data_IF_070423443538
#
_entry.id   IF_070423443538
#
_cell.length_a   1.000
_cell.length_b   1.000
_cell.length_c   1.000
_cell.angle_alpha   90.00
_cell.angle_beta   90.00
_cell.angle_gamma   90.00
#
_symmetry.space_group_name_H-M   'P 1'
#
loop_
_entity.id
_entity.type
_entity.pdbx_description
1 polymer ?
#
# COMPACT_ATOMS: atom_id res chain seq x y z
N UNK A 1 22.37 25.59 47.01
CA UNK A 1 22.56 25.16 45.70
C UNK A 1 21.96 23.95 45.53
N UNK A 2 21.05 23.13 46.56
CA UNK A 2 20.40 22.28 46.29
C UNK A 2 18.94 22.20 45.78
N UNK A 3 18.77 23.50 46.07
CA UNK A 3 17.37 24.54 45.84
C UNK A 3 17.09 24.78 44.08
N UNK A 4 18.07 25.04 43.77
CA UNK A 4 17.62 25.21 42.12
C UNK A 4 18.17 24.10 41.25
N UNK A 5 18.57 23.12 41.56
CA UNK A 5 18.65 21.78 40.99
C UNK A 5 17.33 21.24 41.15
N UNK A 6 16.34 20.96 42.63
CA UNK A 6 15.34 20.30 42.59
C UNK A 6 14.64 20.90 41.31
N UNK A 7 14.31 22.44 41.77
CA UNK A 7 13.47 23.14 41.16
C UNK A 7 13.54 23.27 38.86
N UNK A 8 14.68 22.67 38.87
CA UNK A 8 15.19 22.93 37.72
C UNK A 8 14.60 21.30 36.65
N UNK A 9 14.93 20.08 38.16
CA UNK A 9 14.26 19.11 37.94
C UNK A 9 13.02 19.12 37.20
N UNK A 10 12.45 19.90 38.56
CA UNK A 10 10.26 19.79 38.36
C UNK A 10 10.04 20.65 37.46
N UNK A 11 10.93 21.61 36.60
CA UNK A 11 10.00 21.86 35.36
C UNK A 11 10.45 21.22 34.76
N UNK A 12 11.86 20.65 34.16
CA UNK A 12 11.83 19.57 33.35
C UNK A 12 10.70 18.59 33.01
N UNK A 13 10.40 17.69 34.57
CA UNK A 13 9.81 16.62 34.34
C UNK A 13 8.20 16.92 33.90
N UNK A 14 8.08 18.22 34.89
CA UNK A 14 6.17 19.05 34.42
C UNK A 14 6.60 19.29 33.27
N UNK A 15 7.09 20.19 32.48
CA UNK A 15 7.17 20.30 31.19
C UNK A 15 6.91 19.09 30.29
N UNK A 16 7.97 18.28 30.54
CA UNK A 16 8.17 16.82 29.49
C UNK A 16 6.37 16.40 29.62
N UNK A 17 5.71 16.32 30.76
CA UNK A 17 4.65 15.61 31.09
C UNK A 17 3.46 15.90 30.08
N UNK A 18 3.56 17.57 30.56
CA UNK A 18 2.90 18.25 29.45
C UNK A 18 2.63 18.80 27.92
N UNK A 19 3.86 18.10 27.41
CA UNK A 19 4.18 17.63 26.46
C UNK A 19 3.58 16.52 26.22
N UNK A 20 3.81 15.27 26.31
CA UNK A 20 3.48 14.23 26.07
C UNK A 20 1.03 14.14 26.25
N UNK A 21 1.22 14.48 27.14
CA UNK A 21 -0.29 15.13 27.37
C UNK A 21 -0.87 15.76 26.16
N UNK A 22 -0.13 17.15 25.98
CA UNK A 22 -0.52 18.24 24.66
C UNK A 22 -0.09 17.29 23.27
N UNK A 23 0.27 16.35 23.10
CA UNK A 23 1.11 15.25 21.71
C UNK A 23 -0.33 14.63 21.63
N UNK A 24 -0.65 13.87 22.72
CA UNK A 24 -1.93 12.87 23.30
C UNK A 24 -3.10 13.59 22.67
N UNK A 25 -3.51 14.86 23.59
CA UNK A 25 -4.53 15.18 23.23
C UNK A 25 -5.02 15.64 21.55
N UNK A 26 -3.54 16.43 21.13
CA UNK A 26 -3.89 16.87 19.56
C UNK A 26 -3.94 15.50 18.99
N UNK A 27 -3.63 13.79 19.30
CA UNK A 27 -3.90 12.93 18.55
C UNK A 27 -4.36 11.88 19.04
N UNK A 28 -5.50 11.75 19.43
CA UNK A 28 -6.57 11.14 20.62
C UNK A 28 -6.65 9.92 20.31
N UNK A 29 -6.04 9.19 19.06
CA UNK A 29 -5.74 8.10 18.28
C UNK A 29 -4.66 7.42 18.43
N UNK A 30 -3.62 8.21 19.05
CA UNK A 30 -1.97 8.03 19.06
C UNK A 30 -1.26 7.78 17.53
N UNK A 31 -0.14 7.98 18.16
CA UNK A 31 0.96 8.12 17.03
C UNK A 31 1.10 6.24 16.84
N UNK A 32 0.61 5.75 15.79
CA UNK A 32 0.35 3.94 15.54
C UNK A 32 2.27 3.70 15.94
N UNK A 33 2.79 3.07 17.11
CA UNK A 33 4.07 2.59 17.56
C UNK A 33 3.92 1.29 16.97
N UNK A 34 2.97 0.64 16.52
CA UNK A 34 2.73 -1.09 15.90
C UNK A 34 2.80 -0.87 14.70
N UNK A 35 3.48 -1.10 13.64
CA UNK A 35 3.66 -1.57 12.24
C UNK A 35 2.23 -2.80 12.05
N UNK A 36 1.30 -2.43 11.21
CA UNK A 36 0.06 -3.00 11.35
C UNK A 36 0.54 -4.45 10.18
N UNK A 37 0.97 -5.60 11.01
CA UNK A 37 1.88 -6.88 10.65
C UNK A 37 0.57 -7.38 9.41
N UNK A 38 -0.71 -6.86 9.95
CA UNK A 38 -1.49 -7.65 8.57
C UNK A 38 -1.46 -6.57 7.22
N UNK A 39 -0.85 -5.61 6.85
CA UNK A 39 -0.13 -5.43 5.80
C UNK A 39 0.63 -6.10 5.21
N UNK A 40 1.32 -6.70 5.65
CA UNK A 40 2.29 -7.66 5.21
C UNK A 40 1.94 -9.28 5.01
N UNK A 41 0.92 -9.78 5.56
CA UNK A 41 0.50 -11.03 5.45
C UNK A 41 0.36 -11.37 3.91
N UNK A 42 0.83 -12.66 3.37
CA UNK A 42 0.41 -13.41 2.22
C UNK A 42 -0.19 -14.46 2.40
N UNK A 43 -0.71 -14.73 3.65
CA UNK A 43 -1.80 -15.93 3.88
C UNK A 43 -2.98 -16.47 2.95
N UNK A 44 -2.94 -15.54 2.28
CA UNK A 44 -4.94 -15.45 1.52
C UNK A 44 -3.91 -15.39 0.51
N UNK A 45 -3.18 -15.27 -0.63
CA UNK A 45 -2.91 -15.10 -1.37
C UNK A 45 -3.18 -16.55 -2.44
N UNK A 46 -3.36 -17.59 -1.74
CA UNK A 46 -3.27 -19.09 -2.43
C UNK A 46 -5.01 -19.10 -2.79
N UNK A 47 -5.65 -18.46 -1.77
CA UNK A 47 -6.90 -18.68 -2.16
C UNK A 47 -7.84 -17.62 -2.72
N UNK A 48 -7.26 -16.27 -2.99
CA UNK A 48 -7.15 -15.27 -3.96
C UNK A 48 -6.87 -15.99 -5.04
N UNK A 49 -5.94 -16.68 -5.66
CA UNK A 49 -5.53 -17.35 -6.75
C UNK A 49 -6.64 -18.35 -7.31
N UNK A 50 -6.82 -19.14 -6.16
CA UNK A 50 -8.48 -20.02 -6.49
C UNK A 50 -9.64 -19.16 -7.00
N UNK A 51 -9.83 -18.63 -6.03
CA UNK A 51 -11.35 -17.67 -6.34
C UNK A 51 -11.47 -17.00 -7.80
N UNK A 52 -9.99 -16.35 -8.38
CA UNK A 52 -10.03 -15.71 -9.59
C UNK A 52 -9.86 -16.82 -10.35
N UNK A 53 -9.07 -18.18 -10.74
CA UNK A 53 -9.68 -19.23 -11.35
C UNK A 53 -10.52 -19.57 -11.80
N UNK A 54 -11.66 -19.56 -10.65
CA UNK A 54 -12.98 -20.55 -10.78
C UNK A 54 -13.35 -19.00 -11.30
N UNK A 55 -13.72 -17.88 -11.06
CA UNK A 55 -14.26 -16.83 -11.39
C UNK A 55 -13.56 -15.22 -12.28
N UNK A 56 -12.78 -15.93 -13.44
CA UNK A 56 -12.52 -14.50 -13.94
C UNK A 56 -12.41 -13.33 -13.91
N UNK A 57 -14.15 -13.01 -14.17
CA UNK A 57 -14.97 -12.31 -14.77
C UNK A 57 -15.78 -11.60 -13.35
N UNK A 58 -15.28 -11.73 -12.03
CA UNK A 58 -15.74 -11.47 -11.25
C UNK A 58 -14.54 -10.41 -10.36
N UNK A 59 -13.72 -9.71 -10.67
CA UNK A 59 -12.09 -9.11 -10.33
C UNK A 59 -13.05 -7.97 -9.43
N UNK A 60 -14.29 -7.83 -8.96
CA UNK A 60 -15.21 -7.14 -8.31
C UNK A 60 -16.22 -8.09 -8.45
N UNK A 61 -16.56 -7.79 -6.32
CA UNK A 61 -17.66 -8.89 -6.11
C UNK A 61 -18.81 -7.51 -6.62
N UNK A 62 -19.49 -8.05 -8.15
CA UNK A 62 -20.40 -7.46 -8.91
C UNK A 62 -21.94 -8.21 -8.41
N UNK A 63 -21.79 -9.16 -7.72
CA UNK A 63 -23.08 -9.66 -7.00
C UNK A 63 -23.14 -9.24 -5.65
N UNK A 64 -22.36 -8.72 -5.36
CA UNK A 64 -22.32 -7.65 -3.64
C UNK A 64 -22.59 -6.68 -3.87
N UNK A 65 -23.49 -6.03 -4.52
CA UNK A 65 -24.27 -4.80 -4.47
C UNK A 65 -24.32 -4.19 -3.17
N UNK A 66 -24.52 -4.41 -1.69
CA UNK A 66 -24.08 -4.23 -0.76
C UNK A 66 -22.60 -3.58 -0.23
N UNK A 67 -22.19 -2.83 -0.49
CA UNK A 67 -20.68 -2.58 -0.06
C UNK A 67 -20.78 -2.72 1.46
N UNK A 68 -21.76 -2.76 2.22
CA UNK A 68 -21.86 -3.07 3.76
C UNK A 68 -21.82 -4.67 4.08
N UNK A 69 -21.62 -5.37 3.29
CA UNK A 69 -20.91 -6.98 3.17
C UNK A 69 -20.11 -7.21 2.61
N UNK A 70 -19.38 -6.29 2.23
CA UNK A 70 -17.60 -6.71 1.45
C UNK A 70 -16.70 -7.11 2.88
N UNK A 71 -16.36 -8.14 3.42
CA UNK A 71 -15.46 -8.57 4.30
C UNK A 71 -13.69 -7.88 4.27
N UNK A 72 -13.86 -6.78 3.03
CA UNK A 72 -12.29 -6.34 2.89
C UNK A 72 -12.70 -4.93 2.87
N UNK A 73 -13.92 -4.19 3.33
CA UNK A 73 -14.08 -2.98 3.29
C UNK A 73 -13.61 -2.40 4.75
N UNK A 74 -12.62 -1.14 4.97
CA UNK A 74 -12.45 -0.67 6.06
C UNK A 74 -13.30 0.30 6.61
N UNK A 75 -13.30 0.69 7.97
CA UNK A 75 -13.84 1.74 8.26
C UNK A 75 -14.07 3.44 7.56
N UNK A 76 -12.76 3.40 6.97
CA UNK A 76 -12.13 4.66 5.84
C UNK A 76 -13.20 4.22 5.08
N UNK A 77 -14.16 3.15 4.45
CA UNK A 77 -15.08 3.06 3.38
C UNK A 77 -13.88 2.50 2.24
N UNK A 78 -12.79 2.10 2.22
CA UNK A 78 -12.00 1.90 0.92
C UNK A 78 -11.83 0.21 1.17
N UNK A 79 -11.76 -0.56 0.29
CA UNK A 79 -11.44 -1.95 -0.09
C UNK A 79 -9.76 -2.43 0.44
N UNK A 80 -9.40 -3.14 1.06
CA UNK A 80 -8.02 -3.17 1.54
C UNK A 80 -7.30 -3.80 0.58
N UNK A 81 -6.04 -3.04 0.34
CA UNK A 81 -5.62 -4.10 -0.71
C UNK A 81 -4.63 -5.73 -0.29
N UNK A 82 -4.51 -6.28 -1.05
CA UNK A 82 -4.13 -7.92 -0.69
C UNK A 82 -2.91 -8.08 -1.36
N UNK A 83 -1.88 -8.76 -0.39
CA UNK A 83 -0.42 -9.01 -0.59
C UNK A 83 -1.02 -10.50 -1.38
N UNK A 84 0.23 -10.49 -2.30
CA UNK A 84 0.03 -11.79 -3.68
C UNK A 84 1.15 -12.04 -3.37
N UNK A 85 1.73 -13.27 -3.93
CA UNK A 85 2.89 -14.35 -4.11
C UNK A 85 3.11 -14.20 -5.64
N UNK A 86 4.27 -14.67 -6.03
CA UNK A 86 4.25 -15.09 -7.21
C UNK A 86 3.82 -15.24 -8.23
N UNK A 87 3.43 -16.40 -7.76
CA UNK A 87 2.75 -17.52 -9.36
C UNK A 87 1.14 -16.14 -9.61
N UNK A 88 1.04 -15.41 -8.10
CA UNK A 88 -0.48 -14.87 -8.85
C UNK A 88 0.03 -13.92 -9.50
N UNK A 89 1.16 -13.00 -9.19
CA UNK A 89 1.64 -12.10 -9.66
C UNK A 89 1.66 -12.44 -11.54
N UNK A 90 2.30 -13.63 -11.16
CA UNK A 90 2.33 -13.67 -13.09
C UNK A 90 1.17 -13.81 -13.79
N UNK A 91 0.39 -14.74 -13.30
CA UNK A 91 -1.10 -14.99 -13.76
C UNK A 91 -1.48 -13.40 -14.36
N UNK A 92 -1.60 -12.73 -13.34
CA UNK A 92 -2.37 -11.18 -13.18
C UNK A 92 -1.54 -10.41 -14.48
N UNK A 93 -0.18 -10.90 -14.11
CA UNK A 93 0.43 -10.16 -15.37
C UNK A 93 -0.02 -10.79 -17.29
N UNK A 94 0.20 -11.96 -16.62
CA UNK A 94 -0.55 -12.85 -18.05
C UNK A 94 -1.98 -12.50 -18.93
N UNK A 95 -2.75 -11.79 -17.61
CA UNK A 95 -4.30 -11.44 -17.96
C UNK A 95 -4.53 -9.85 -18.19
N UNK A 96 -3.17 -9.31 -18.22
CA UNK A 96 -2.64 -7.69 -18.62
C UNK A 96 -3.78 -7.07 -17.55
N UNK A 97 -3.30 -7.37 -16.33
CA UNK A 97 -3.67 -6.55 -15.22
C UNK A 97 -2.69 -5.12 -15.20
N UNK A 98 -3.14 -4.16 -14.46
CA UNK A 98 -1.97 -2.59 -14.76
C UNK A 98 -1.40 -2.78 -13.93
N UNK A 99 0.02 -3.12 -14.09
CA UNK A 99 1.53 -3.31 -13.09
C UNK A 99 1.78 -1.67 -12.78
N UNK A 100 1.93 -0.95 -11.00
CA UNK A 100 2.60 0.02 -10.91
C UNK A 100 3.65 -0.18 -10.29
N UNK A 101 4.95 0.32 -10.80
CA UNK A 101 6.30 0.32 -10.01
C UNK A 101 6.51 1.91 -8.98
N UNK A 102 5.93 1.65 -8.01
CA UNK A 102 6.34 2.36 -6.65
C UNK A 102 7.68 3.18 -6.65
N UNK A 103 8.90 2.52 -7.67
CA UNK A 103 9.92 3.11 -7.33
C UNK A 103 10.51 4.24 -7.87
N UNK A 104 11.51 4.97 -7.91
CA UNK A 104 12.04 5.91 -8.25
C UNK A 104 12.22 5.79 -10.11
N UNK A 105 11.85 7.20 -10.52
CA UNK A 105 12.37 6.65 -12.42
C UNK A 105 13.85 6.57 -12.72
N UNK A 106 14.55 7.02 -12.24
CA UNK A 106 16.06 5.89 -12.25
C UNK A 106 15.98 4.74 -12.12
N UNK A 107 15.64 3.80 -10.94
CA UNK A 107 15.21 2.32 -11.21
C UNK A 107 14.21 1.98 -11.61
N UNK A 108 12.86 2.57 -12.26
CA UNK A 108 12.15 2.03 -12.94
C UNK A 108 13.32 1.92 -14.81
N UNK A 109 13.61 3.19 -15.00
CA UNK A 109 14.83 2.94 -16.24
C UNK A 109 15.56 2.29 -16.57
N UNK A 110 15.96 1.37 -15.28
CA UNK A 110 17.14 0.46 -15.01
C UNK A 110 16.86 -1.37 -15.75
N UNK A 111 15.59 -1.12 -15.33
CA UNK A 111 14.58 -2.57 -15.25
C UNK A 111 13.20 -2.39 -14.73
N UNK A 112 11.99 -2.86 -15.18
CA UNK A 112 11.02 -2.84 -14.72
C UNK A 112 10.43 -4.21 -15.05
N UNK A 113 8.92 -4.29 -14.40
CA UNK A 113 8.40 -5.37 -15.23
C UNK A 113 7.25 -5.15 -16.29
N UNK A 114 7.78 -5.90 -17.50
CA UNK A 114 6.97 -5.86 -18.52
C UNK A 114 5.86 -5.36 -18.60
N UNK A 115 5.48 -3.77 -19.49
CA UNK A 115 4.12 -2.86 -19.20
C UNK A 115 3.59 -2.30 -18.33
N UNK A 116 4.28 -2.62 -16.81
CA UNK A 116 3.92 -2.04 -16.17
C UNK A 116 4.33 0.26 -16.44
N UNK A 117 3.93 0.71 -15.67
CA UNK A 117 3.57 2.18 -15.08
C UNK A 117 4.73 2.45 -14.13
N UNK A 118 5.50 4.01 -14.45
CA UNK A 118 6.06 4.49 -13.01
C UNK A 118 5.35 4.82 -12.28
N UNK A 119 4.59 5.54 -11.12
CA UNK A 119 3.97 6.24 -10.27
C UNK A 119 5.10 6.38 -8.83
N UNK A 120 6.47 7.12 -8.62
CA UNK A 120 7.12 7.12 -7.88
C UNK A 120 6.30 7.82 -6.44
N UNK A 121 6.45 6.87 -5.72
CA UNK A 121 5.61 6.94 -4.24
C UNK A 121 6.21 8.33 -3.65
N UNK A 122 7.52 8.91 -3.81
CA UNK A 122 7.92 9.97 -3.35
C UNK A 122 7.10 11.27 -4.03
N UNK A 123 6.97 10.88 -4.98
CA UNK A 123 6.52 12.16 -5.57
C UNK A 123 4.87 11.74 -5.40
N UNK A 124 4.49 10.89 -5.32
CA UNK A 124 2.50 10.32 -5.47
C UNK A 124 2.22 11.17 -3.93
N UNK A 125 2.88 10.59 -2.95
CA UNK A 125 2.31 10.93 -1.48
C UNK A 125 2.19 12.06 -1.13
N UNK A 126 2.79 12.87 -1.74
CA UNK A 126 2.83 14.47 -1.41
C UNK A 126 1.59 15.34 -1.99
N UNK A 127 1.22 14.76 -2.68
CA UNK A 127 0.15 15.11 -3.87
C UNK A 127 -1.51 15.78 -3.57
N UNK A 128 -2.11 16.59 -3.39
CA UNK A 128 -3.62 16.67 -3.19
C UNK A 128 -4.40 15.72 -3.71
N UNK A 129 -5.09 14.91 -3.09
CA UNK A 129 -6.28 13.73 -3.35
C UNK A 129 -6.68 14.07 -4.87
N UNK A 130 -6.73 15.59 -5.16
CA UNK A 130 -7.72 16.14 -6.60
C UNK A 130 -6.34 15.60 -7.78
N UNK A 131 -5.36 15.71 -7.64
CA UNK A 131 -4.14 15.64 -8.39
C UNK A 131 -3.77 14.00 -8.50
N UNK A 132 -3.91 13.10 -7.52
CA UNK A 132 -3.54 11.59 -7.45
C UNK A 132 -4.58 11.37 -8.22
N UNK A 133 -6.11 12.01 -8.04
CA UNK A 133 -7.22 11.27 -8.82
C UNK A 133 -7.09 11.45 -10.46
N UNK A 134 -6.00 12.72 -10.49
CA UNK A 134 -5.82 13.22 -12.46
C UNK A 134 -5.08 11.91 -12.93
N UNK A 135 -4.25 11.87 -11.75
CA UNK A 135 -3.28 10.98 -12.29
C UNK A 135 -3.69 9.23 -12.91
N UNK A 136 -4.94 8.89 -11.64
CA UNK A 136 -5.30 7.73 -12.04
C UNK A 136 -6.53 7.47 -12.41
N UNK A 137 -7.39 8.54 -12.92
CA UNK A 137 -8.74 8.48 -13.56
C UNK A 137 -8.67 8.22 -14.70
N UNK A 138 -7.20 7.99 -15.90
CA UNK A 138 -7.48 7.22 -16.91
C UNK A 138 -7.16 5.30 -17.21
N UNK A 139 -7.43 5.35 -15.78
CA UNK A 139 -7.27 3.94 -15.57
C UNK A 139 -8.91 3.29 -14.65
N UNK A 140 -9.18 1.94 -14.78
CA UNK A 140 -10.31 1.30 -14.63
C UNK A 140 -10.42 1.39 -13.21
N UNK A 141 -11.60 2.01 -12.68
CA UNK A 141 -11.69 1.91 -10.80
C UNK A 141 -11.82 0.49 -10.95
N UNK A 142 -12.44 -0.77 -11.54
CA UNK A 142 -12.87 -1.85 -11.70
C UNK A 142 -11.85 -2.95 -12.13
N UNK A 143 -10.62 -1.84 -12.73
CA UNK A 143 -9.65 -2.67 -13.18
C UNK A 143 -8.78 -3.73 -11.72
N UNK A 144 -8.19 -4.47 -12.24
CA UNK A 144 -7.18 -5.06 -11.73
C UNK A 144 -5.67 -4.27 -11.66
N UNK A 145 -5.16 -4.30 -10.34
CA UNK A 145 -4.25 -3.16 -10.15
C UNK A 145 -2.91 -4.43 -9.20
N UNK A 146 -1.57 -4.58 -9.85
CA UNK A 146 -0.56 -5.15 -8.77
C UNK A 146 0.36 -3.58 -8.87
N UNK A 147 0.34 -3.03 -7.40
CA UNK A 147 1.75 -2.21 -7.13
C UNK A 147 2.72 -3.66 -6.66
N UNK A 148 4.17 -2.44 -7.17
CA UNK A 148 5.07 -3.13 -6.69
C UNK A 148 6.08 -1.98 -6.30
N UNK A 149 7.37 -2.75 -5.73
CA UNK A 149 8.26 -1.66 -5.43
C UNK A 149 10.12 -2.83 -6.10
N UNK A 150 10.70 -2.08 -4.74
CA UNK A 150 12.32 -3.17 -5.01
C UNK A 150 12.21 -4.33 -4.70
N UNK A 151 11.50 -4.85 -3.72
CA UNK A 151 10.80 -5.92 -2.93
C UNK A 151 12.00 -6.07 -1.67
N UNK A 152 12.34 -7.25 -0.87
CA UNK A 152 12.91 -7.01 0.29
C UNK A 152 11.97 -6.35 1.67
N UNK A 153 13.20 -5.02 1.82
CA UNK A 153 12.47 -4.22 3.12
C UNK A 153 11.48 -3.01 2.56
N UNK A 154 11.53 -3.10 1.13
CA UNK A 154 11.13 -2.14 0.48
C UNK A 154 9.50 -2.14 0.59
N UNK A 155 8.71 -0.74 1.49
CA UNK A 155 7.37 -1.11 1.82
C UNK A 155 6.72 -0.15 1.08
N UNK A 156 7.25 0.66 -0.09
CA UNK A 156 6.78 1.62 -1.05
C UNK A 156 5.38 1.22 -1.51
N UNK A 157 5.26 -0.24 -1.94
CA UNK A 157 4.21 -1.13 -2.59
C UNK A 157 3.40 -0.88 -2.08
N UNK A 158 3.26 -1.01 -0.49
CA UNK A 158 2.40 -1.19 0.18
C UNK A 158 1.31 0.19 0.77
N UNK A 159 2.34 1.59 0.59
CA UNK A 159 1.55 2.69 0.95
C UNK A 159 0.95 3.18 -0.47
N UNK A 160 1.95 3.17 -1.23
CA UNK A 160 0.96 3.34 -2.75
C UNK A 160 -0.28 2.35 -3.17
N UNK A 161 -0.38 1.26 -2.59
CA UNK A 161 -1.47 0.22 -2.65
C UNK A 161 -2.70 1.25 -1.85
N UNK A 162 -2.16 1.47 -0.55
CA UNK A 162 -3.47 1.89 -0.06
C UNK A 162 -4.00 3.56 -0.40
N UNK A 163 -2.89 4.42 -0.71
CA UNK A 163 -3.37 5.52 -1.39
C UNK A 163 -4.34 5.31 -2.41
N UNK A 164 -4.27 4.33 -3.41
CA UNK A 164 -5.15 4.03 -4.45
C UNK A 164 -6.16 3.46 -4.62
N UNK A 165 -6.09 2.86 -3.74
CA UNK A 165 -7.58 2.11 -3.07
C UNK A 165 -8.43 3.53 -2.03
N UNK A 166 -7.68 4.29 -1.48
CA UNK A 166 -8.33 5.48 -1.26
C UNK A 166 -9.28 6.30 -1.88
N UNK A 167 -8.95 6.44 -3.41
CA UNK A 167 -9.11 6.69 -4.36
C UNK A 167 -10.29 6.08 -5.20
N UNK A 168 -10.97 4.93 -4.81
CA UNK A 168 -11.95 4.23 -4.92
C UNK A 168 -11.56 2.95 -5.99
N UNK A 169 -10.36 2.64 -6.11
CA UNK A 169 -9.83 1.41 -6.47
C UNK A 169 -10.53 0.35 -6.18
N UNK A 170 -10.75 -0.47 -6.45
CA UNK A 170 -11.37 -1.77 -5.77
C UNK A 170 -10.72 -2.97 -5.21
N UNK A 171 -9.82 -3.29 -6.48
CA UNK A 171 -8.94 -4.26 -7.07
C UNK A 171 -7.31 -4.32 -6.90
N UNK A 172 -7.08 -3.58 -5.94
CA UNK A 172 -5.32 -3.32 -5.55
C UNK A 172 -4.85 -4.39 -4.87
N UNK A 173 -3.98 -4.73 -5.46
CA UNK A 173 -3.07 -5.64 -5.17
C UNK A 173 -1.65 -5.95 -4.68
N UNK A 174 -0.78 -6.06 -3.82
CA UNK A 174 0.24 -5.72 -3.54
C UNK A 174 1.68 -7.06 -3.85
N UNK A 175 2.47 -6.77 -4.78
CA UNK A 175 3.55 -7.49 -4.52
C UNK A 175 4.45 -7.17 -4.18
N UNK A 176 4.96 -7.49 -2.90
CA UNK A 176 5.63 -7.64 -1.81
C UNK A 176 7.67 -8.21 -2.26
N UNK A 177 7.46 -8.89 -3.25
CA UNK A 177 8.69 -9.62 -3.74
C UNK A 177 9.15 -8.72 -4.83
N UNK A 178 8.47 -8.06 -5.33
CA UNK A 178 8.68 -6.57 -5.98
C UNK A 178 9.76 -7.00 -7.36
N UNK A 179 10.45 -6.04 -7.75
CA UNK A 179 11.67 -6.13 -8.79
C UNK A 179 12.41 -7.58 -8.37
N UNK A 180 13.15 -6.71 -7.37
CA UNK A 180 14.25 -8.20 -6.97
C UNK A 180 13.80 -9.73 -7.10
N UNK A 181 12.33 -10.05 -6.28
CA UNK A 181 11.79 -11.63 -6.66
C UNK A 181 11.52 -11.74 -8.10
N UNK A 182 11.26 -10.72 -8.81
CA UNK A 182 11.18 -11.08 -10.08
C UNK A 182 11.97 -11.49 -11.16
N UNK A 183 13.26 -10.62 -11.17
CA UNK A 183 14.46 -10.52 -11.59
C UNK A 183 15.35 -12.43 -10.93
N UNK A 184 15.53 -12.18 -9.61
CA UNK A 184 16.02 -13.35 -8.79
C UNK A 184 15.41 -14.98 -9.86
N UNK A 185 13.93 -14.62 -10.32
CA UNK A 185 13.11 -15.60 -10.76
C UNK A 185 13.57 -15.72 -12.62
N UNK A 186 14.30 -14.89 -12.83
CA UNK A 186 14.84 -15.05 -14.26
C UNK A 186 13.54 -14.68 -15.06
N UNK A 187 12.42 -13.99 -15.09
CA UNK A 187 11.29 -13.46 -15.81
C UNK A 187 11.92 -12.31 -15.95
N UNK A 188 11.24 -12.18 -17.29
CA UNK A 188 11.37 -10.78 -18.09
C UNK A 188 11.60 -9.50 -17.74
N UNK A 189 12.44 -8.96 -18.21
CA UNK A 189 12.34 -6.91 -17.57
C UNK A 189 12.39 -6.14 -19.00
N UNK A 190 11.25 -5.01 -18.67
CA UNK A 190 12.01 -3.59 -19.98
C UNK A 190 12.56 -2.77 -19.01
N UNK A 191 13.23 -2.23 -20.06
CA UNK A 191 14.05 -0.69 -19.50
C UNK A 191 13.96 -0.28 -20.96
#
# INVERSE_FOLDING_TARGET
MKNRFASQTLFVTGFSVLLGLFVNWLNPNGIPLVMDESRYSTEQSDKLMQDFMNNPTDTTSKENTNLIQNPNLTEEGFVKPQNIKLDFTKLLHEKNALFIDGRTEEEYKLGHIPGAINIPYINFTSLPNEKKLEIMDKYNKDGIIVVYCGGGDCEVSIDLAYDIAKLGFTSVNIYLGGWKEWTENGLKEER
#
